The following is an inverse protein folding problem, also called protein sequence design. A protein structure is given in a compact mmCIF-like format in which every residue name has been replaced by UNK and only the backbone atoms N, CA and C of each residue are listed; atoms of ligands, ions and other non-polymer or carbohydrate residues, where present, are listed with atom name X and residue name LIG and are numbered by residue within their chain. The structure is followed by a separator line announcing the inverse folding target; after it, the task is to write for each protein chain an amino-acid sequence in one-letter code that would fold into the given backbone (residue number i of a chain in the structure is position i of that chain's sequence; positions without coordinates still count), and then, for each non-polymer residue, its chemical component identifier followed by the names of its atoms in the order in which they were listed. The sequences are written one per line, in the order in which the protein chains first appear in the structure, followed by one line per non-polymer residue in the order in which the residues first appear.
data_IF_691663637487
#
_entry.id   IF_691663637487
#
_cell.length_a   1.000
_cell.length_b   1.000
_cell.length_c   1.000
_cell.angle_alpha   90.00
_cell.angle_beta   90.00
_cell.angle_gamma   90.00
#
_symmetry.space_group_name_H-M   'P 1'
#
loop_
_entity.id
_entity.type
_entity.pdbx_description
1 polymer ?
#
# COMPACT_ATOMS: atom_id res chain seq x y z
N UNK A 1 0.58 -13.51 -4.68
CA UNK A 1 -0.63 -14.64 -4.55
C UNK A 1 -0.26 -15.92 -4.99
N UNK A 2 -0.92 -16.98 -4.77
CA UNK A 2 -0.39 -18.28 -4.60
C UNK A 2 -1.18 -18.79 -6.47
N UNK A 3 -0.03 -19.44 -7.32
CA UNK A 3 -0.59 -19.85 -7.85
C UNK A 3 -0.01 -21.03 -8.35
N UNK A 4 -0.93 -22.31 -8.54
CA UNK A 4 -0.43 -23.79 -8.82
C UNK A 4 -0.08 -24.29 -7.90
N UNK A 5 1.19 -23.95 -7.12
CA UNK A 5 1.70 -24.57 -5.92
C UNK A 5 0.53 -24.48 -4.40
N UNK A 6 -0.11 -24.07 -4.31
CA UNK A 6 -0.82 -23.89 -3.32
C UNK A 6 -2.35 -23.17 -3.43
N UNK A 7 -3.27 -23.58 -3.20
CA UNK A 7 -4.55 -23.57 -3.54
C UNK A 7 -5.04 -21.88 -2.73
N UNK A 8 -5.48 -20.60 -3.01
CA UNK A 8 -5.81 -19.32 -2.18
C UNK A 8 -7.45 -20.15 -1.44
N UNK A 9 -7.65 -19.61 -0.23
CA UNK A 9 -8.93 -19.57 0.77
C UNK A 9 -9.85 -18.65 0.00
N UNK A 10 -11.13 -19.38 0.18
CA UNK A 10 -12.24 -18.08 0.27
C UNK A 10 -12.46 -17.94 1.42
N UNK A 11 -12.14 -16.66 1.91
CA UNK A 11 -12.24 -15.96 3.09
C UNK A 11 -13.68 -15.66 3.33
N UNK A 12 -14.87 -15.89 1.87
CA UNK A 12 -16.37 -15.70 2.63
C UNK A 12 -16.84 -16.85 2.91
N UNK A 13 -16.73 -18.03 2.14
CA UNK A 13 -17.45 -19.55 2.48
C UNK A 13 -16.72 -20.33 3.73
N UNK A 14 -15.34 -20.18 3.74
CA UNK A 14 -14.32 -20.99 4.82
C UNK A 14 -13.55 -19.70 5.87
N UNK A 15 -15.08 -18.79 6.02
CA UNK A 15 -14.29 -17.43 7.54
C UNK A 15 -14.65 -18.36 8.69
N UNK A 16 -15.28 -19.73 8.65
CA UNK A 16 -14.82 -20.39 10.15
C UNK A 16 -13.38 -21.01 10.25
N UNK A 17 -12.55 -20.86 9.54
CA UNK A 17 -11.01 -21.39 9.66
C UNK A 17 -9.93 -19.96 9.75
N UNK A 18 -10.72 -18.99 9.74
CA UNK A 18 -9.84 -17.38 9.54
C UNK A 18 -10.07 -16.98 11.05
N UNK A 19 -8.92 -16.42 11.43
CA UNK A 19 -8.53 -15.86 12.94
C UNK A 19 -7.98 -14.26 12.04
N UNK A 20 -8.78 -13.25 13.05
CA UNK A 20 -8.19 -11.83 13.01
C UNK A 20 -8.16 -11.91 14.20
N UNK A 21 -7.20 -12.27 15.60
CA UNK A 21 -7.04 -12.11 16.27
C UNK A 21 -5.32 -11.67 16.31
N UNK A 22 -5.01 -10.56 17.34
CA UNK A 22 -3.86 -10.26 17.08
C UNK A 22 -3.30 -10.08 18.90
N UNK A 23 -2.26 -10.27 19.26
CA UNK A 23 -1.59 -10.60 20.58
C UNK A 23 -0.82 -9.75 20.78
N UNK A 24 -0.77 -8.66 21.71
CA UNK A 24 0.31 -7.92 22.76
C UNK A 24 0.45 -8.12 23.92
N UNK A 25 2.01 -8.12 23.91
CA UNK A 25 3.03 -7.97 25.13
C UNK A 25 4.46 -9.02 24.69
N UNK A 26 4.89 -9.20 25.78
CA UNK A 26 6.25 -9.84 25.16
C UNK A 26 6.13 -11.33 25.14
N UNK A 27 6.22 -11.93 24.13
CA UNK A 27 6.38 -13.51 24.12
C UNK A 27 8.03 -14.05 25.48
N UNK A 28 7.24 -15.04 25.63
CA UNK A 28 7.98 -15.90 26.54
C UNK A 28 8.96 -16.93 26.63
N UNK A 29 9.49 -17.64 26.75
CA UNK A 29 10.14 -18.55 26.38
C UNK A 29 9.42 -19.95 26.23
N UNK A 30 9.48 -19.74 24.16
CA UNK A 30 8.24 -21.07 23.98
C UNK A 30 8.87 -22.69 24.75
N UNK A 31 10.23 -22.74 24.66
CA UNK A 31 10.83 -23.78 25.17
C UNK A 31 10.32 -24.65 26.71
N UNK A 32 10.11 -23.74 27.62
CA UNK A 32 9.68 -23.62 28.78
C UNK A 32 8.46 -22.54 29.18
N UNK A 33 6.69 -23.38 28.83
CA UNK A 33 6.19 -22.76 28.96
C UNK A 33 5.32 -22.37 30.48
N UNK A 34 5.75 -21.29 30.87
CA UNK A 34 5.12 -20.55 31.76
C UNK A 34 3.63 -19.64 32.02
N UNK A 35 2.69 -19.64 33.16
CA UNK A 35 1.79 -18.71 32.81
C UNK A 35 2.16 -16.95 32.59
N UNK A 36 3.67 -16.88 32.67
CA UNK A 36 3.59 -15.60 31.97
C UNK A 36 3.53 -15.38 30.43
N UNK A 37 3.43 -16.79 29.84
CA UNK A 37 3.40 -16.73 28.57
C UNK A 37 1.81 -15.95 28.26
N UNK A 38 0.77 -16.19 29.32
CA UNK A 38 -0.74 -16.00 28.92
C UNK A 38 -0.96 -14.51 29.31
N UNK A 39 0.29 -13.22 29.68
CA UNK A 39 0.11 -12.31 29.67
C UNK A 39 0.04 -11.83 28.76
N UNK A 40 -0.87 -12.13 27.93
CA UNK A 40 -1.23 -10.74 26.73
C UNK A 40 -2.20 -10.57 26.58
N UNK A 41 -2.24 -9.12 26.21
CA UNK A 41 -3.41 -8.32 25.17
C UNK A 41 -4.18 -8.71 24.08
N UNK A 42 -5.39 -9.37 24.20
CA UNK A 42 -6.00 -10.15 23.15
C UNK A 42 -6.64 -8.82 22.41
N UNK A 43 -6.28 -8.70 20.90
CA UNK A 43 -6.70 -7.81 19.65
C UNK A 43 -8.14 -9.01 19.36
N UNK A 44 -9.33 -8.17 18.98
CA UNK A 44 -10.19 -8.74 18.24
C UNK A 44 -9.51 -8.56 16.43
N UNK A 45 -9.09 -7.58 16.42
CA UNK A 45 -8.97 -6.84 15.07
C UNK A 45 -7.30 -6.50 14.98
N UNK A 46 -6.93 -6.24 14.09
CA UNK A 46 -5.86 -5.29 13.73
C UNK A 46 -5.47 -4.00 13.64
N UNK A 47 -7.03 -3.63 13.29
CA UNK A 47 -7.27 -1.74 13.40
C UNK A 47 -7.94 -1.50 14.32
N UNK A 48 -7.50 -0.73 15.21
CA UNK A 48 -7.85 0.51 16.52
C UNK A 48 -8.11 1.03 15.82
N UNK A 49 -10.10 1.63 16.72
CA UNK A 49 -10.42 2.75 17.18
C UNK A 49 -9.54 3.50 18.02
N UNK A 50 -9.87 4.74 17.99
CA UNK A 50 -8.88 5.92 18.90
C UNK A 50 -8.91 5.50 20.28
N UNK A 51 -10.23 5.65 20.66
CA UNK A 51 -10.48 4.61 22.14
C UNK A 51 -9.39 3.43 22.81
N UNK A 52 -9.59 2.58 21.61
CA UNK A 52 -8.87 1.10 21.93
C UNK A 52 -7.64 1.91 22.11
N UNK A 53 -6.83 2.02 21.00
CA UNK A 53 -5.34 2.97 21.19
C UNK A 53 -5.65 3.87 22.39
N UNK A 54 -6.24 4.54 22.78
CA UNK A 54 -5.79 5.55 24.03
C UNK A 54 -5.61 4.53 25.20
N UNK A 55 -6.71 3.41 25.10
CA UNK A 55 -6.58 2.78 26.41
C UNK A 55 -5.48 1.42 26.57
N UNK A 56 -4.49 1.25 25.17
CA UNK A 56 -3.35 0.76 25.51
C UNK A 56 -2.01 1.69 25.46
N UNK A 57 -2.24 2.97 25.20
CA UNK A 57 -1.22 3.69 25.83
C UNK A 57 -0.94 3.92 27.51
N UNK A 58 -2.40 4.01 27.98
CA UNK A 58 -2.33 4.76 29.20
C UNK A 58 -2.69 3.29 29.87
N UNK A 59 -2.29 2.12 29.53
CA UNK A 59 -2.41 0.44 30.41
C UNK A 59 -1.72 0.55 32.01
N UNK A 60 -2.99 0.74 32.96
CA UNK A 60 -2.07 0.62 34.14
C UNK A 60 -2.60 -0.96 34.39
N UNK A 61 -1.59 -1.73 33.97
CA UNK A 61 -1.61 -3.33 34.05
C UNK A 61 -0.52 -3.58 34.34
N UNK A 62 -0.05 -4.59 35.21
CA UNK A 62 0.94 -5.11 35.91
C UNK A 62 1.95 -5.74 34.73
N UNK A 63 2.86 -5.53 33.92
CA UNK A 63 3.40 -6.27 33.27
C UNK A 63 3.32 -5.87 32.00
N UNK A 64 2.59 -4.48 31.38
CA UNK A 64 2.43 -3.81 30.64
C UNK A 64 2.69 -2.07 30.70
N UNK A 65 3.92 -2.01 29.33
CA UNK A 65 4.13 -0.44 29.65
C UNK A 65 3.99 0.16 28.10
N UNK A 66 3.37 1.04 27.91
CA UNK A 66 3.58 1.72 26.92
C UNK A 66 4.50 2.90 26.86
N UNK A 67 4.94 2.93 25.55
CA UNK A 67 5.58 4.49 24.73
C UNK A 67 5.39 4.15 23.41
N UNK A 68 4.81 6.44 23.22
CA UNK A 68 4.63 6.68 22.31
C UNK A 68 5.56 7.42 21.61
N UNK A 69 6.62 6.62 20.65
CA UNK A 69 7.56 7.18 20.06
C UNK A 69 7.15 8.06 18.75
N UNK A 70 7.46 9.29 18.29
CA UNK A 70 6.99 10.18 17.40
C UNK A 70 7.90 10.02 15.85
N UNK A 71 6.92 9.08 14.92
CA UNK A 71 7.66 8.88 13.58
C UNK A 71 7.64 10.48 12.95
N UNK A 72 8.46 11.24 13.05
CA UNK A 72 8.55 13.34 12.51
C UNK A 72 9.94 13.35 12.49
N UNK A 73 10.11 14.05 11.34
CA UNK A 73 11.21 14.71 11.10
C UNK A 73 11.09 16.17 11.02
N UNK A 74 12.22 16.80 10.90
CA UNK A 74 12.46 18.31 10.86
C UNK A 74 12.26 18.40 9.25
N UNK A 75 11.55 19.19 8.34
CA UNK A 75 11.00 19.48 7.38
C UNK A 75 12.68 20.56 6.74
N UNK A 76 13.66 20.35 5.67
CA UNK A 76 14.35 20.93 4.86
C UNK A 76 15.64 20.62 5.88
N UNK A 77 16.38 19.88 6.90
CA UNK A 77 17.40 19.35 7.17
C UNK A 77 17.91 18.52 6.35
N UNK A 78 18.87 18.44 5.19
CA UNK A 78 19.49 17.38 4.78
C UNK A 78 19.77 15.89 5.80
N UNK A 79 19.43 15.03 5.17
CA UNK A 79 19.38 13.95 5.45
C UNK A 79 18.36 13.94 6.56
N UNK A 80 16.80 14.52 6.67
CA UNK A 80 16.27 14.46 7.63
C UNK A 80 15.29 13.23 7.76
N UNK A 81 15.70 12.75 6.76
CA UNK A 81 14.50 11.45 7.00
C UNK A 81 15.38 10.82 7.51
N UNK A 82 16.59 10.16 7.06
CA UNK A 82 17.36 8.74 7.92
C UNK A 82 17.63 9.38 9.12
N UNK A 83 18.29 10.53 9.41
CA UNK A 83 18.71 10.78 10.99
C UNK A 83 17.18 10.37 11.96
N UNK A 84 15.79 11.04 11.16
CA UNK A 84 15.33 10.48 12.06
C UNK A 84 14.74 8.85 12.58
N UNK A 85 14.54 8.13 11.18
CA UNK A 85 15.11 6.38 11.41
C UNK A 85 15.82 6.22 12.52
N UNK A 86 17.65 6.69 12.13
CA UNK A 86 17.98 6.10 13.27
C UNK A 86 18.18 6.76 14.62
N UNK A 87 17.03 7.93 14.94
CA UNK A 87 17.03 8.39 16.40
C UNK A 87 15.66 7.61 16.54
N UNK A 88 14.63 7.04 15.96
CA UNK A 88 13.41 6.34 16.08
C UNK A 88 13.86 5.19 16.74
N UNK A 89 14.91 4.41 16.00
CA UNK A 89 15.45 2.97 16.43
C UNK A 89 16.11 3.32 18.02
N UNK A 90 17.08 4.49 17.73
CA UNK A 90 17.59 4.16 19.61
C UNK A 90 16.47 4.49 20.18
N UNK A 91 15.92 5.18 20.59
CA UNK A 91 14.45 5.27 21.46
C UNK A 91 13.74 4.58 21.78
N UNK A 92 12.93 3.13 20.35
CA UNK A 92 13.07 2.33 20.79
C UNK A 92 13.73 1.02 21.66
N UNK A 93 15.07 1.29 21.57
CA UNK A 93 16.20 0.60 21.74
C UNK A 93 16.00 0.90 23.51
N UNK A 94 16.28 2.19 23.48
CA UNK A 94 16.36 2.94 25.16
C UNK A 94 14.50 2.31 25.81
N UNK A 95 13.20 2.68 25.04
CA UNK A 95 11.87 1.92 25.97
C UNK A 95 12.43 0.43 26.50
N UNK A 96 12.89 -0.37 25.17
CA UNK A 96 12.59 -1.41 25.91
C UNK A 96 13.58 -2.05 26.49
N UNK A 97 14.78 -1.35 26.75
CA UNK A 97 15.80 -1.58 28.18
C UNK A 97 14.88 -0.99 29.09
N UNK A 98 14.14 -0.10 29.27
CA UNK A 98 13.63 0.81 30.32
C UNK A 98 12.13 -0.23 30.25
N UNK A 99 12.00 -1.48 29.90
CA UNK A 99 11.19 -2.63 29.97
C UNK A 99 9.56 -1.73 29.68
N UNK A 100 9.62 -1.14 28.61
CA UNK A 100 8.62 -0.80 27.90
C UNK A 100 8.18 -2.16 26.65
N UNK A 101 6.88 -2.58 26.48
CA UNK A 101 6.47 -3.77 25.93
C UNK A 101 5.49 -3.21 24.73
N UNK A 102 5.23 -2.19 24.96
CA UNK A 102 4.22 -1.73 23.96
C UNK A 102 4.57 -0.68 23.06
N UNK A 103 5.31 -0.85 22.11
CA UNK A 103 5.80 0.99 21.28
C UNK A 103 4.82 1.57 20.32
N UNK A 104 4.40 2.43 20.31
CA UNK A 104 3.53 3.43 19.61
C UNK A 104 4.15 4.45 18.72
N UNK A 105 3.86 3.76 17.60
CA UNK A 105 4.63 4.81 16.50
C UNK A 105 3.59 5.92 15.71
N UNK A 106 3.86 6.76 16.35
CA UNK A 106 2.71 8.30 16.00
C UNK A 106 3.36 8.99 14.92
N UNK A 107 2.69 9.36 13.59
CA UNK A 107 2.95 10.30 13.14
C UNK A 107 1.92 11.61 13.53
N UNK A 108 1.36 11.70 14.63
CA UNK A 108 0.53 12.79 15.01
C UNK A 108 1.67 13.96 15.83
N UNK A 109 1.47 15.37 15.55
CA UNK A 109 2.18 16.53 15.24
C UNK A 109 3.01 17.12 13.80
N UNK A 110 2.60 16.41 12.80
CA UNK A 110 2.99 16.90 11.57
C UNK A 110 2.25 18.47 11.74
N UNK A 111 2.99 19.08 11.13
CA UNK A 111 3.22 20.29 11.32
C UNK A 111 4.20 21.32 10.52
N UNK A 112 4.06 22.50 10.08
CA UNK A 112 4.34 23.51 9.28
C UNK A 112 5.98 23.37 9.39
N UNK A 113 6.59 22.73 10.62
CA UNK A 113 8.28 22.07 10.62
C UNK A 113 8.39 20.60 10.63
N UNK A 114 7.35 19.83 10.92
CA UNK A 114 7.68 18.41 11.36
C UNK A 114 6.85 17.74 10.13
N UNK A 115 7.71 17.38 9.26
CA UNK A 115 7.22 15.98 8.38
C UNK A 115 6.78 15.12 8.89
N UNK A 116 6.30 13.90 8.63
CA UNK A 116 5.68 12.69 9.20
C UNK A 116 6.92 11.81 8.27
N UNK A 117 7.81 10.58 9.17
CA UNK A 117 7.75 9.49 8.52
C UNK A 117 7.22 8.65 7.87
N UNK A 118 7.08 8.03 6.16
CA UNK A 118 5.99 6.99 6.06
C UNK A 118 5.93 5.97 7.42
N UNK A 119 4.73 5.81 7.33
CA UNK A 119 4.37 4.83 8.37
C UNK A 119 4.70 3.29 8.28
N UNK A 120 4.99 2.87 7.03
CA UNK A 120 5.19 1.75 6.47
C UNK A 120 6.99 1.39 6.79
N UNK A 121 7.41 3.05 6.56
CA UNK A 121 9.13 2.73 6.30
C UNK A 121 9.38 2.73 7.68
N UNK A 122 8.95 3.33 9.04
CA UNK A 122 9.29 3.60 10.16
C UNK A 122 9.04 2.25 10.83
N UNK A 123 8.00 1.50 10.63
CA UNK A 123 7.06 0.48 10.90
C UNK A 123 8.46 -1.08 10.40
N UNK A 124 8.69 -1.12 9.40
CA UNK A 124 9.36 -2.30 8.60
C UNK A 124 10.72 -1.87 9.26
N UNK A 125 11.55 -1.10 8.77
CA UNK A 125 12.54 -0.58 9.83
C UNK A 125 12.99 -0.75 10.88
N UNK A 126 11.99 -0.43 12.01
CA UNK A 126 11.93 -0.61 13.41
C UNK A 126 11.86 -2.12 13.55
N UNK A 127 10.97 -2.92 12.76
CA UNK A 127 10.80 -4.08 13.16
C UNK A 127 11.91 -5.06 12.38
N UNK A 128 13.01 -4.71 11.57
CA UNK A 128 13.81 -5.43 11.32
C UNK A 128 15.21 -4.70 11.98
N UNK A 129 15.15 -3.76 12.73
CA UNK A 129 16.06 -3.22 13.51
C UNK A 129 16.14 -4.33 14.93
N UNK A 130 14.53 -4.62 15.35
CA UNK A 130 14.38 -5.24 16.67
C UNK A 130 14.58 -6.59 16.35
N UNK A 131 14.83 -7.18 15.24
CA UNK A 131 14.79 -8.89 14.68
C UNK A 131 16.27 -8.76 14.73
N UNK A 132 17.38 -8.20 13.97
CA UNK A 132 18.86 -7.80 14.31
C UNK A 132 19.39 -7.65 15.70
N UNK A 133 18.69 -7.48 16.35
CA UNK A 133 18.87 -6.87 18.39
C UNK A 133 18.16 -7.88 18.97
N UNK A 134 17.91 -8.84 18.19
CA UNK A 134 16.55 -9.81 19.44
C UNK A 134 16.03 -9.60 20.22
N UNK A 135 15.56 -8.58 19.94
CA UNK A 135 14.24 -7.33 20.91
C UNK A 135 13.13 -7.94 20.47
N UNK A 136 13.07 -8.01 18.90
CA UNK A 136 11.46 -8.08 18.56
C UNK A 136 10.24 -9.02 19.19
N UNK A 137 10.50 -9.93 20.20
CA UNK A 137 10.07 -10.82 20.36
C UNK A 137 9.62 -9.95 22.29
N UNK A 138 10.25 -8.81 22.26
CA UNK A 138 10.34 -8.69 23.76
C UNK A 138 9.01 -7.62 24.13
N UNK A 139 8.36 -6.99 22.48
CA UNK A 139 7.28 -5.90 22.37
C UNK A 139 6.51 -5.92 21.35
N UNK A 140 5.66 -5.59 21.19
CA UNK A 140 4.09 -5.03 20.35
C UNK A 140 4.26 -4.07 19.68
N UNK A 141 4.27 -3.62 18.42
CA UNK A 141 4.23 -2.86 17.43
C UNK A 141 3.33 -1.41 17.31
N UNK A 142 2.52 -1.13 17.62
CA UNK A 142 1.22 -0.32 17.08
C UNK A 142 1.25 0.92 16.30
N UNK A 143 0.67 1.14 15.39
CA UNK A 143 0.94 2.19 14.48
C UNK A 143 0.06 3.29 14.78
N UNK A 144 0.22 4.37 14.92
CA UNK A 144 -0.70 5.61 14.96
C UNK A 144 -0.68 6.33 13.27
N UNK A 145 -1.56 6.33 12.59
CA UNK A 145 -0.94 7.01 11.12
C UNK A 145 -2.13 7.70 10.72
N UNK A 146 -2.25 8.71 10.15
CA UNK A 146 -2.81 9.53 9.21
C UNK A 146 -3.01 9.09 8.00
N UNK A 147 -1.67 8.01 7.12
CA UNK A 147 -1.76 7.47 5.92
C UNK A 147 -2.64 6.18 5.89
N UNK A 148 -2.37 5.59 6.62
CA UNK A 148 -2.98 4.28 6.53
C UNK A 148 -5.09 4.17 5.96
N UNK A 149 -5.76 3.61 5.52
CA UNK A 149 -6.62 4.48 4.63
C UNK A 149 -7.46 3.11 3.76
N UNK A 150 -6.48 2.74 3.18
CA UNK A 150 -6.53 1.27 2.01
C UNK A 150 -6.59 0.37 2.38
N UNK A 151 -6.82 -1.00 2.01
CA UNK A 151 -6.74 -2.20 2.49
C UNK A 151 -5.27 -2.59 2.36
N UNK A 152 -5.09 -2.35 1.41
CA UNK A 152 -3.47 -2.39 1.06
C UNK A 152 -2.25 -2.18 1.87
N UNK A 153 -2.77 -0.87 2.16
CA UNK A 153 -2.22 0.04 3.62
C UNK A 153 -2.23 -0.86 5.10
N UNK A 154 -3.45 -1.42 5.09
CA UNK A 154 -3.16 -2.19 6.22
C UNK A 154 -2.27 -3.47 5.99
N UNK A 155 -2.42 -3.98 5.16
CA UNK A 155 -1.95 -5.46 4.78
C UNK A 155 -0.18 -5.51 4.97
N UNK A 156 0.34 -3.99 4.16
CA UNK A 156 1.93 -4.34 4.53
C UNK A 156 2.01 -3.70 5.68
N UNK A 157 1.33 -2.79 5.84
CA UNK A 157 1.81 -2.80 7.60
C UNK A 157 1.56 -4.03 8.63
N UNK A 158 0.50 -4.80 8.67
CA UNK A 158 0.63 -5.78 8.94
C UNK A 158 1.91 -6.66 8.44
N UNK A 159 1.99 -6.89 7.19
CA UNK A 159 2.53 -7.90 6.70
C UNK A 159 4.55 -7.24 7.27
N UNK A 160 4.81 -6.30 7.39
CA UNK A 160 5.73 -5.40 8.33
C UNK A 160 6.18 -4.83 9.31
N UNK A 161 5.40 -5.93 10.11
CA UNK A 161 5.60 -6.21 11.25
C UNK A 161 4.88 -4.90 12.64
N UNK A 162 3.43 -4.40 12.41
CA UNK A 162 3.15 -4.36 13.20
C UNK A 162 1.71 -4.71 13.39
N UNK A 163 1.57 -4.58 15.11
CA UNK A 163 0.60 -5.71 15.74
C UNK A 163 -0.91 -4.81 15.55
N UNK A 164 -1.24 -3.36 15.68
CA UNK A 164 -2.20 -2.70 15.83
C UNK A 164 -2.16 -1.62 14.57
N UNK A 165 -2.96 -1.19 14.40
CA UNK A 165 -2.77 0.21 13.83
C UNK A 165 -4.26 1.11 13.59
N UNK A 166 -3.92 1.85 14.27
CA UNK A 166 -4.62 3.48 14.57
C UNK A 166 -5.25 3.79 13.47
N UNK A 167 -5.69 4.14 12.40
CA UNK A 167 -5.91 5.01 11.35
C UNK A 167 -6.55 6.23 11.61
N UNK A 168 -6.01 7.20 12.58
CA UNK A 168 -6.67 7.96 13.42
C UNK A 168 -7.40 9.28 12.46
N UNK A 169 -6.48 9.60 10.81
CA UNK A 169 -7.05 10.48 10.15
C UNK A 169 -7.94 10.25 9.17
N UNK A 170 -8.11 8.65 9.17
CA UNK A 170 -9.67 8.23 8.31
C UNK A 170 -10.90 8.39 9.48
N UNK A 171 -10.96 8.24 10.58
CA UNK A 171 -11.75 8.36 11.86
C UNK A 171 -12.24 9.79 11.82
N UNK A 172 -11.44 10.65 11.70
CA UNK A 172 -11.63 11.78 11.56
C UNK A 172 -12.22 12.72 10.85
N UNK A 173 -11.25 11.81 9.17
CA UNK A 173 -12.71 12.18 8.07
C UNK A 173 -14.00 11.60 8.04
N UNK A 174 -13.94 10.23 8.67
CA UNK A 174 -15.89 9.78 8.54
C UNK A 174 -16.69 10.81 9.54
N UNK A 175 -15.96 10.92 10.73
CA UNK A 175 -16.38 12.01 12.05
C UNK A 175 -17.24 13.13 11.09
N UNK A 176 -16.42 13.90 10.34
CA UNK A 176 -16.47 15.29 9.68
C UNK A 176 -17.81 14.91 8.63
N UNK A 177 -17.46 13.55 7.89
CA UNK A 177 -18.60 13.27 6.66
C UNK A 177 -20.03 13.00 7.35
N UNK A 178 -20.24 12.28 8.70
CA UNK A 178 -20.90 12.06 9.59
C UNK A 178 -21.26 13.64 9.88
N UNK A 179 -21.22 14.81 10.58
CA UNK A 179 -21.49 15.82 10.83
C UNK A 179 -22.17 16.71 9.47
N UNK A 180 -21.52 16.17 8.04
CA UNK A 180 -21.80 17.25 7.28
C UNK A 180 -23.08 16.78 6.84
N UNK A 181 -23.40 15.19 7.21
CA UNK A 181 -24.66 14.60 6.73
C UNK A 181 -24.62 13.89 5.51
N UNK A 182 -23.06 14.03 4.60
CA UNK A 182 -22.54 13.41 3.89
C UNK A 182 -23.20 11.43 3.68
N UNK A 183 -23.13 11.15 4.54
CA UNK A 183 -23.58 9.63 5.06
C UNK A 183 -24.67 9.13 5.54
N UNK A 184 -26.02 10.02 5.14
CA UNK A 184 -27.42 10.04 5.24
C UNK A 184 -27.41 10.11 6.85
N UNK A 185 -28.42 9.12 7.38
CA UNK A 185 -28.50 8.68 8.77
C UNK A 185 -27.61 7.81 9.61
N UNK A 186 -26.35 7.86 8.80
CA UNK A 186 -25.82 6.81 10.19
C UNK A 186 -25.08 7.50 11.23
N UNK A 187 -24.64 6.66 12.37
CA UNK A 187 -24.30 7.32 13.51
C UNK A 187 -22.49 7.19 13.08
N UNK A 188 -21.60 7.93 13.91
CA UNK A 188 -20.39 7.98 13.84
C UNK A 188 -20.16 6.55 14.36
N UNK A 189 -20.40 6.08 15.17
CA UNK A 189 -19.95 4.69 16.26
C UNK A 189 -20.33 3.74 15.05
N UNK A 190 -21.58 3.73 14.04
CA UNK A 190 -22.06 2.77 13.40
C UNK A 190 -20.67 2.51 12.09
N UNK A 191 -20.64 4.17 11.03
CA UNK A 191 -19.55 4.19 10.29
C UNK A 191 -18.11 3.70 10.71
N UNK A 192 -17.58 4.03 12.07
CA UNK A 192 -16.48 3.70 12.28
C UNK A 192 -16.74 2.15 12.35
N UNK A 193 -17.69 1.32 13.22
CA UNK A 193 -17.55 0.31 12.76
C UNK A 193 -18.16 -0.56 11.79
N UNK A 194 -18.35 0.03 10.55
CA UNK A 194 -18.48 -0.58 9.27
C UNK A 194 -17.21 -0.17 8.37
N UNK A 195 -16.41 0.97 8.49
CA UNK A 195 -15.22 1.31 8.25
C UNK A 195 -14.12 0.29 8.67
N UNK A 196 -13.86 -0.18 9.73
CA UNK A 196 -12.85 -1.15 10.39
C UNK A 196 -13.51 -2.78 9.90
N UNK A 197 -14.79 -3.19 10.12
CA UNK A 197 -15.43 -4.56 9.32
C UNK A 197 -14.45 -4.25 7.84
N UNK A 198 -14.82 -3.70 7.27
CA UNK A 198 -14.57 -3.73 5.82
C UNK A 198 -12.82 -3.61 5.38
N UNK A 199 -12.45 -2.53 6.48
CA UNK A 199 -10.30 -3.02 6.32
C UNK A 199 -10.61 -4.55 6.64
N UNK A 200 -10.96 -4.57 7.88
CA UNK A 200 -10.67 -6.18 8.32
C UNK A 200 -11.00 -7.37 7.30
N UNK A 201 -12.09 -7.14 6.62
CA UNK A 201 -12.74 -8.06 5.50
C UNK A 201 -11.85 -8.14 4.29
N UNK A 202 -10.92 -6.87 3.88
CA UNK A 202 -9.91 -6.65 3.00
C UNK A 202 -9.03 -7.10 3.07
N UNK A 203 -8.47 -7.00 3.92
CA UNK A 203 -6.68 -7.85 4.77
C UNK A 203 -7.29 -9.27 4.80
N UNK A 204 -8.55 -9.96 5.02
CA UNK A 204 -8.65 -11.61 5.03
C UNK A 204 -8.68 -11.80 3.81
N UNK A 205 -9.22 -10.68 2.45
CA UNK A 205 -9.65 -11.31 1.07
C UNK A 205 -7.59 -10.88 0.43
N UNK A 206 -7.03 -10.34 1.03
CA UNK A 206 -6.04 -10.08 0.81
C UNK A 206 -4.73 -11.85 1.13
N UNK A 207 -5.00 -12.41 2.24
CA UNK A 207 -3.61 -12.75 2.50
C UNK A 207 -5.06 -14.53 2.18
N UNK A 208 -5.58 -14.30 1.88
CA UNK A 208 -6.75 -15.63 1.36
C UNK A 208 -6.10 -15.93 -0.11
N UNK A 209 -5.69 -14.84 -0.92
CA UNK A 209 -5.13 -15.31 -1.96
C UNK A 209 -3.31 -16.02 -2.16
N UNK A 210 -3.17 -16.06 -0.60
CA UNK A 210 -1.86 -17.32 -0.68
C UNK A 210 -2.47 -18.03 0.16
N UNK A 211 -3.90 -18.55 0.78
CA UNK A 211 -4.20 -19.28 1.34
C UNK A 211 -3.44 -19.61 2.49
N UNK A 212 -3.50 -17.82 3.15
CA UNK A 212 -3.01 -17.96 4.60
C UNK A 212 -4.72 -17.91 5.33
N UNK A 213 -4.56 -18.55 6.37
CA UNK A 213 -5.92 -18.42 6.98
C UNK A 213 -6.39 -17.18 8.96
N UNK A 214 -4.35 -16.92 9.04
CA UNK A 214 -4.70 -16.17 10.11
C UNK A 214 -4.13 -14.87 10.07
N UNK A 215 -4.29 -14.00 10.84
CA UNK A 215 -3.26 -12.66 10.56
C UNK A 215 -2.37 -13.20 11.79
N UNK A 216 -2.08 -13.48 12.59
CA UNK A 216 -0.67 -14.41 13.35
C UNK A 216 0.32 -14.72 12.47
N UNK A 217 -0.30 -15.42 11.36
CA UNK A 217 0.98 -15.99 10.12
C UNK A 217 1.32 -15.26 9.57
N UNK A 218 0.31 -14.34 8.97
CA UNK A 218 0.81 -13.09 8.03
C UNK A 218 1.78 -12.10 8.87
N UNK A 219 1.35 -11.63 9.79
CA UNK A 219 1.98 -10.43 10.60
C UNK A 219 3.70 -11.19 10.29
N UNK A 220 4.55 -9.90 9.58
CA UNK A 220 5.93 -9.68 9.75
C UNK A 220 6.24 -10.95 8.63
N UNK A 221 5.36 -11.50 7.71
CA UNK A 221 5.63 -12.78 6.39
C UNK A 221 5.74 -12.01 5.63
N UNK A 222 6.49 -10.75 5.03
CA UNK A 222 6.35 -9.98 3.89
C UNK A 222 6.07 -10.82 2.74
N UNK A 223 4.41 -11.13 2.32
CA UNK A 223 4.06 -11.10 1.42
C UNK A 223 3.91 -10.26 0.31
N UNK A 224 5.15 -9.72 -0.21
CA UNK A 224 5.08 -8.39 -1.07
C UNK A 224 6.33 -8.70 -2.61
N UNK A 225 6.12 -8.06 -3.29
CA UNK A 225 7.43 -7.78 -3.61
C UNK A 225 7.08 -5.98 -4.38
N UNK A 226 8.28 -6.05 -3.56
CA UNK A 226 8.91 -4.46 -4.38
C UNK A 226 9.54 -3.89 -5.53
N UNK A 227 8.92 -2.99 -6.10
CA UNK A 227 8.94 -2.50 -7.70
C UNK A 227 9.44 -1.00 -7.49
N UNK A 228 11.12 -0.62 -7.89
CA UNK A 228 11.12 0.85 -8.10
C UNK A 228 12.03 0.69 -6.65
N UNK A 229 12.15 0.30 -5.81
CA UNK A 229 12.88 0.14 -4.86
C UNK A 229 13.95 0.08 -4.95
N UNK A 230 15.66 0.92 -4.54
CA UNK A 230 16.69 -0.35 -4.59
C UNK A 230 17.09 -1.08 -3.53
N UNK A 231 18.19 -1.46 -3.97
CA UNK A 231 18.58 -2.79 -3.08
C UNK A 231 18.58 -2.38 -1.49
N UNK A 232 19.56 -1.12 -1.55
CA UNK A 232 20.64 -0.65 -0.05
C UNK A 232 18.75 -0.69 0.20
N UNK A 233 18.01 0.26 0.25
CA UNK A 233 16.74 0.70 0.71
C UNK A 233 16.34 -0.68 1.47
N UNK A 234 16.07 -1.79 0.59
CA UNK A 234 15.57 -2.75 0.93
C UNK A 234 15.91 -3.52 1.95
N UNK A 235 17.45 -3.85 1.69
CA UNK A 235 18.39 -4.92 2.96
C UNK A 235 18.42 -4.09 4.27
N UNK A 236 18.19 -3.14 4.02
CA UNK A 236 17.74 -2.05 5.21
C UNK A 236 16.47 -2.31 6.04
N UNK A 237 15.33 -1.69 5.56
CA UNK A 237 14.55 -1.54 6.09
C UNK A 237 13.33 -2.56 5.55
N UNK A 238 13.80 -3.27 4.17
CA UNK A 238 12.43 -4.42 4.00
C UNK A 238 12.92 -5.92 3.95
N UNK A 239 14.29 -6.17 4.59
CA UNK A 239 15.15 -6.81 4.77
C UNK A 239 14.37 -8.24 4.14
N UNK A 240 15.10 -9.04 2.98
CA UNK A 240 14.79 -9.86 2.40
C UNK A 240 13.21 -10.05 1.31
N UNK A 241 12.53 -8.60 1.39
CA UNK A 241 11.60 -8.39 0.49
C UNK A 241 12.32 -8.58 -0.98
N UNK A 242 11.96 -9.18 -2.25
CA UNK A 242 12.33 -9.22 -3.44
C UNK A 242 11.85 -7.74 -4.51
N UNK A 243 13.50 -7.29 -4.92
CA UNK A 243 13.43 -6.01 -5.75
C UNK A 243 14.36 -6.30 -7.27
N UNK A 244 13.40 -6.50 -8.22
CA UNK A 244 13.97 -7.04 -9.41
C UNK A 244 14.45 -5.98 -10.03
N UNK A 245 13.64 -5.09 -9.97
CA UNK A 245 13.90 -3.82 -10.81
C UNK A 245 13.69 -2.46 -9.46
N UNK A 246 15.03 -2.16 -9.59
CA UNK A 246 15.41 -1.44 -8.62
C UNK A 246 15.06 0.40 -8.61
N UNK A 247 14.95 1.31 -8.07
CA UNK A 247 14.42 2.72 -8.16
C UNK A 247 15.32 3.61 -6.97
N UNK A 248 14.05 3.75 -6.94
CA UNK A 248 14.47 5.47 -5.56
C UNK A 248 15.11 4.88 -4.06
N UNK A 249 15.80 5.88 -3.29
CA UNK A 249 16.68 5.28 -2.19
C UNK A 249 15.94 6.27 -1.46
N UNK A 250 16.08 6.81 0.11
CA UNK A 250 15.90 6.92 0.92
C UNK A 250 15.15 8.59 1.08
N UNK A 251 16.60 8.95 -0.41
CA UNK A 251 17.05 10.68 -0.54
C UNK A 251 15.68 10.99 -1.40
N UNK A 252 15.28 9.92 -2.25
CA UNK A 252 14.02 10.49 -3.70
C UNK A 252 12.29 10.42 -2.24
N UNK A 253 12.75 9.69 -1.39
CA UNK A 253 11.30 9.21 -0.57
C UNK A 253 11.38 10.44 0.26
N UNK A 254 12.28 11.13 0.68
CA UNK A 254 12.33 11.84 1.76
C UNK A 254 11.89 13.56 0.75
N UNK A 255 12.66 13.40 -0.47
CA UNK A 255 12.27 14.69 -1.34
C UNK A 255 10.45 14.56 -1.63
N UNK A 256 10.24 13.24 -1.62
CA UNK A 256 8.50 13.02 -2.62
C UNK A 256 7.38 13.71 -0.89
N UNK A 257 8.12 13.24 0.18
CA UNK A 257 7.17 13.83 1.51
C UNK A 257 7.38 14.97 1.48
N UNK A 258 8.83 15.74 1.13
CA UNK A 258 8.87 17.53 1.63
C UNK A 258 8.21 17.97 0.46
N UNK A 259 7.54 17.36 -1.03
CA UNK A 259 6.85 17.97 -1.96
C UNK A 259 5.66 18.36 -1.58
N UNK A 260 4.81 17.25 -0.70
CA UNK A 260 3.66 17.41 0.05
C UNK A 260 3.49 17.75 0.87
N UNK A 261 4.38 18.10 1.98
CA UNK A 261 4.66 18.58 3.15
C UNK A 261 4.58 20.51 2.45
N UNK A 262 5.25 20.95 1.68
CA UNK A 262 5.52 22.08 1.14
C UNK A 262 3.84 22.48 0.40
N UNK A 263 3.04 21.44 -0.28
CA UNK A 263 1.70 22.23 -0.37
C UNK A 263 0.96 22.02 0.30
N UNK A 264 0.71 21.17 1.66
CA UNK A 264 -0.03 21.65 2.56
C UNK A 264 -0.02 22.46 3.57
N UNK A 265 1.73 22.70 3.61
CA UNK A 265 1.82 24.22 4.53
C UNK A 265 2.84 25.45 3.63
N UNK A 266 1.64 25.94 2.70
CA UNK A 266 2.47 26.45 1.76
C UNK A 266 2.77 28.37 2.55
N UNK A 267 3.79 28.70 1.96
CA UNK A 267 4.46 30.17 3.00
C UNK A 267 3.55 31.34 2.77
N UNK A 268 2.15 31.17 1.82
CA UNK A 268 0.97 31.96 1.84
C UNK A 268 0.23 31.15 1.80
N UNK A 269 -0.86 31.70 2.32
CA UNK A 269 -2.24 31.01 2.00
C UNK A 269 -3.00 31.00 0.34
N UNK A 270 -2.92 30.64 -0.29
CA UNK A 270 -4.02 31.18 -1.38
C UNK A 270 -5.66 30.39 -1.19
N UNK A 271 -5.96 31.15 -0.98
CA UNK A 271 -7.69 30.76 -0.58
C UNK A 271 -8.50 29.60 -1.29
N UNK A 272 -9.12 28.65 -0.45
CA UNK A 272 -9.25 27.15 -0.91
C UNK A 272 -9.13 25.95 -0.49
N UNK A 273 -8.73 25.98 0.43
CA UNK A 273 -8.13 24.11 0.95
C UNK A 273 -9.03 23.25 0.56
N UNK A 274 -8.81 22.68 -0.61
CA UNK A 274 -9.74 21.40 -0.86
C UNK A 274 -8.60 20.36 -1.56
N UNK A 275 -9.18 19.11 -1.20
CA UNK A 275 -8.11 18.00 -1.68
C UNK A 275 -8.09 18.22 -3.46
N UNK A 276 -7.32 17.70 -3.87
CA UNK A 276 -6.98 17.74 -5.51
C UNK A 276 -7.84 16.69 -5.61
N UNK A 277 -8.96 16.78 -6.74
CA UNK A 277 -9.98 15.79 -7.47
C UNK A 277 -9.17 14.56 -7.35
N UNK A 278 -7.98 14.55 -7.76
CA UNK A 278 -6.88 13.52 -7.92
C UNK A 278 -7.32 12.48 -9.66
N UNK A 279 -7.37 11.40 -9.83
CA UNK A 279 -7.33 10.54 -10.94
C UNK A 279 -6.65 9.13 -11.31
N UNK A 280 -6.15 8.90 -10.29
CA UNK A 280 -5.90 7.56 -9.90
C UNK A 280 -6.39 6.30 -10.77
N UNK A 281 -7.81 6.38 -9.91
CA UNK A 281 -8.86 4.98 -10.14
C UNK A 281 -9.56 5.61 -11.82
N UNK A 282 -9.75 7.02 -11.93
CA UNK A 282 -10.41 7.31 -12.98
C UNK A 282 -10.00 8.55 -13.96
N UNK A 283 -9.85 8.33 -15.30
CA UNK A 283 -9.18 9.43 -15.93
C UNK A 283 -10.10 10.92 -15.71
N UNK A 284 -9.23 11.60 -15.12
CA UNK A 284 -9.80 13.49 -15.52
C UNK A 284 -8.94 14.42 -16.27
N UNK A 285 -9.51 15.49 -16.58
CA UNK A 285 -8.57 16.34 -18.07
C UNK A 285 -7.08 16.82 -16.86
N UNK A 286 -7.23 16.73 -15.49
CA UNK A 286 -6.53 17.75 -14.99
C UNK A 286 -5.72 16.64 -13.74
N UNK A 287 -5.61 15.34 -14.13
CA UNK A 287 -5.58 14.03 -13.26
C UNK A 287 -4.26 13.39 -13.60
N UNK A 288 -3.96 12.57 -12.88
CA UNK A 288 -3.33 11.40 -13.09
C UNK A 288 -2.99 10.86 -14.76
N UNK A 289 -2.45 10.58 -15.51
CA UNK A 289 -2.37 10.55 -16.72
C UNK A 289 -2.65 8.85 -16.88
N UNK A 290 -3.62 8.17 -18.07
CA UNK A 290 -4.13 7.30 -18.56
C UNK A 290 -3.81 7.06 -19.57
N UNK A 291 -3.43 5.61 -19.94
CA UNK A 291 -3.24 4.85 -20.98
C UNK A 291 -4.54 5.31 -22.38
N UNK A 292 -5.17 4.58 -21.73
CA UNK A 292 -6.87 4.98 -22.14
C UNK A 292 -7.68 6.17 -21.98
N UNK A 293 -7.78 7.21 -22.34
CA UNK A 293 -8.21 8.40 -22.25
C UNK A 293 -9.25 8.66 -23.47
N UNK A 294 -9.81 9.86 -23.42
CA UNK A 294 -11.04 10.04 -24.47
C UNK A 294 -10.29 10.29 -26.11
N UNK A 295 -9.61 10.90 -26.10
CA UNK A 295 -8.31 10.99 -27.24
C UNK A 295 -8.16 9.85 -27.72
N UNK A 296 -7.26 8.66 -26.89
CA UNK A 296 -7.11 7.49 -27.60
C UNK A 296 -7.76 6.67 -28.02
N UNK A 297 -8.76 6.58 -27.05
CA UNK A 297 -9.90 5.88 -27.43
C UNK A 297 -10.99 6.33 -28.83
N UNK A 298 -11.04 7.75 -29.16
CA UNK A 298 -11.86 8.30 -30.24
C UNK A 298 -10.88 7.68 -31.67
N UNK A 299 -9.74 8.52 -31.21
CA UNK A 299 -8.53 7.66 -32.62
C UNK A 299 -8.59 6.11 -32.75
N UNK A 300 -8.76 5.12 -31.93
CA UNK A 300 -9.27 3.93 -31.98
C UNK A 300 -10.08 3.63 -32.89
N UNK A 301 -10.87 3.69 -32.07
CA UNK A 301 -12.73 3.66 -32.80
C UNK A 301 -12.81 4.12 -34.33
N UNK A 302 -12.26 5.69 -34.40
CA UNK A 302 -12.61 6.32 -35.83
C UNK A 302 -11.42 5.13 -36.71
N UNK A 303 -10.59 4.99 -36.19
CA UNK A 303 -9.27 3.96 -37.23
C UNK A 303 -10.78 2.55 -37.36
N UNK A 304 -10.72 1.50 -36.57
CA UNK A 304 -11.38 0.23 -36.98
C UNK A 304 -12.72 1.19 -37.69
N UNK A 305 -13.46 1.79 -37.41
CA UNK A 305 -14.69 1.77 -38.49
C UNK A 305 -14.43 2.35 -39.68
N UNK A 306 -13.50 3.12 -40.05
CA UNK A 306 -13.36 3.94 -41.47
C UNK A 306 -11.88 2.79 -41.86
N UNK A 307 -11.71 1.88 -41.35
CA UNK A 307 -10.43 1.18 -42.17
C UNK A 307 -9.17 1.88 -42.29
N UNK A 308 -9.28 3.21 -41.56
CA UNK A 308 -8.15 3.93 -42.35
C UNK A 308 -6.74 3.71 -41.19
N UNK A 309 -5.81 3.20 -42.12
CA UNK A 309 -4.45 2.93 -41.12
C UNK A 309 -3.71 4.05 -41.25
N UNK A 310 -3.59 5.35 -41.39
CA UNK A 310 -3.13 7.01 -41.29
C UNK A 310 -3.86 7.16 -40.00
N UNK A 311 -5.58 7.33 -39.40
CA UNK A 311 -5.76 7.40 -38.30
C UNK A 311 -5.08 6.35 -37.46
N UNK A 312 -4.35 5.07 -37.74
CA UNK A 312 -4.37 4.00 -36.64
C UNK A 312 -2.80 4.80 -36.56
N UNK A 313 -2.25 4.64 -37.13
CA UNK A 313 -0.97 5.42 -37.13
C UNK A 313 -0.78 6.86 -36.24
N UNK A 314 -1.85 7.44 -36.27
CA UNK A 314 -1.85 8.69 -35.12
C UNK A 314 -2.02 8.35 -34.06
N UNK A 315 -3.59 7.02 -33.42
CA UNK A 315 -3.47 6.66 -32.22
C UNK A 315 -2.04 5.76 -31.79
N UNK A 316 -1.74 5.00 -32.61
CA UNK A 316 -0.35 4.24 -32.18
C UNK A 316 0.92 5.06 -31.79
N UNK A 317 1.16 6.51 -32.29
CA UNK A 317 2.06 7.34 -32.02
C UNK A 317 1.67 8.07 -31.10
N UNK A 318 0.55 8.18 -30.58
CA UNK A 318 -0.37 9.17 -29.46
C UNK A 318 -0.18 7.84 -28.21
N UNK A 319 -0.39 6.85 -28.34
CA UNK A 319 0.05 5.85 -27.37
C UNK A 319 1.59 5.44 -26.83
N UNK A 320 2.21 5.72 -28.07
CA UNK A 320 3.76 5.33 -27.91
C UNK A 320 4.22 6.02 -27.39
N UNK A 321 4.16 7.82 -27.51
CA UNK A 321 4.42 9.05 -26.92
C UNK A 321 4.07 9.65 -25.43
N UNK A 322 3.10 9.20 -25.15
CA UNK A 322 2.69 8.67 -23.79
C UNK A 322 3.78 8.00 -22.87
N UNK A 323 4.36 7.08 -23.22
CA UNK A 323 5.38 5.93 -23.08
C UNK A 323 6.27 6.71 -22.36
N UNK A 324 6.58 7.97 -22.31
CA UNK A 324 7.81 8.49 -21.87
C UNK A 324 7.58 9.13 -20.24
N UNK A 325 5.77 9.39 -20.23
CA UNK A 325 5.65 9.89 -19.42
C UNK A 325 5.25 9.25 -18.28
N UNK A 326 4.31 8.22 -18.53
CA UNK A 326 3.60 7.14 -17.67
C UNK A 326 4.95 6.10 -17.41
N UNK A 327 6.24 5.96 -17.76
CA UNK A 327 6.80 5.06 -17.37
C UNK A 327 6.59 3.37 -17.46
N UNK A 328 5.59 3.00 -17.83
CA UNK A 328 5.69 1.63 -18.26
C UNK A 328 6.77 0.80 -18.62
N UNK A 329 7.70 -0.33 -18.12
CA UNK A 329 8.82 -1.07 -17.90
C UNK A 329 9.43 -0.57 -19.61
N UNK A 330 8.23 -1.20 -20.30
CA UNK A 330 8.66 -1.47 -22.21
C UNK A 330 8.38 0.11 -22.61
N UNK A 331 8.32 0.87 -21.69
CA UNK A 331 9.17 2.39 -22.72
C UNK A 331 10.10 2.62 -22.51
N UNK A 332 10.44 2.51 -21.17
CA UNK A 332 12.27 2.52 -21.13
C UNK A 332 12.92 1.96 -21.88
N UNK A 333 12.45 0.78 -22.54
CA UNK A 333 13.62 -0.25 -23.38
C UNK A 333 13.45 0.82 -25.26
N UNK A 334 14.19 0.42 -25.83
CA UNK A 334 14.57 0.90 -27.26
C UNK A 334 15.08 -0.43 -28.20
N UNK A 335 14.58 -0.04 -29.45
CA UNK A 335 15.14 -1.30 -30.27
C UNK A 335 16.20 -0.84 -30.97
N UNK A 336 17.22 -1.58 -31.19
CA UNK A 336 18.51 -1.80 -31.71
C UNK A 336 18.41 -1.91 -32.55
N UNK A 337 18.17 -1.27 -34.06
CA UNK A 337 17.77 -1.72 -35.08
C UNK A 337 19.43 -2.10 -36.02
N UNK A 338 19.13 -3.08 -37.16
CA UNK A 338 19.79 -3.62 -37.84
C UNK A 338 20.57 -2.32 -38.89
N UNK A 339 21.56 -2.28 -39.41
CA UNK A 339 22.15 -1.03 -40.25
C UNK A 339 21.54 -0.83 -41.16
N UNK A 340 20.79 -2.41 -42.21
CA UNK A 340 20.13 -2.22 -43.36
C UNK A 340 19.08 -2.96 -43.19
N UNK A 341 17.93 -1.94 -43.22
CA UNK A 341 16.49 -1.98 -42.96
C UNK A 341 15.83 -3.33 -44.17
N UNK A 342 14.73 -4.16 -43.97
CA UNK A 342 14.48 -5.08 -45.03
C UNK A 342 13.60 -4.33 -45.56
N UNK A 343 12.66 -4.45 -47.48
CA UNK A 343 11.63 -4.11 -47.79
C UNK A 343 10.76 -4.52 -47.21
N UNK A 344 9.36 -3.95 -47.07
CA UNK A 344 8.36 -5.02 -45.91
C UNK A 344 7.45 -6.06 -46.61
N UNK A 345 7.77 -6.14 -48.07
CA UNK A 345 7.38 -7.59 -48.93
C UNK A 345 7.95 -8.57 -48.63
N UNK A 346 9.67 -7.94 -47.51
CA UNK A 346 10.06 -9.45 -47.17
C UNK A 346 9.19 -9.85 -45.93
N UNK A 347 8.75 -9.10 -44.53
CA UNK A 347 8.08 -9.38 -43.89
C UNK A 347 7.25 -10.27 -43.85
N UNK A 348 7.05 -11.26 -43.11
CA UNK A 348 6.00 -12.53 -42.75
C UNK A 348 4.56 -11.47 -43.34
N UNK A 349 3.26 -12.52 -43.85
CA UNK A 349 2.64 -11.47 -44.20
C UNK A 349 1.22 -11.44 -42.87
N UNK A 350 0.50 -10.28 -43.17
CA UNK A 350 -0.57 -10.51 -41.81
C UNK A 350 -1.36 -11.69 -41.46
N UNK A 351 -1.44 -12.64 -42.49
CA UNK A 351 -2.49 -13.78 -42.18
C UNK A 351 -1.57 -14.93 -40.93
N UNK A 352 -0.30 -14.80 -41.18
CA UNK A 352 0.43 -15.23 -40.53
C UNK A 352 0.20 -14.97 -39.31
N UNK A 353 0.85 -13.56 -39.42
CA UNK A 353 0.97 -12.81 -37.89
C UNK A 353 -0.20 -12.66 -36.75
N UNK A 354 -1.26 -12.66 -37.29
CA UNK A 354 -2.33 -12.35 -37.15
C UNK A 354 -2.70 -13.67 -35.75
N UNK A 355 -2.61 -14.88 -36.18
CA UNK A 355 -2.75 -16.21 -35.86
C UNK A 355 -2.59 -16.38 -34.17
N UNK A 356 -1.44 -15.31 -34.18
CA UNK A 356 -0.26 -15.30 -32.98
C UNK A 356 -1.47 -14.27 -31.87
N UNK A 357 -2.23 -13.67 -32.59
CA UNK A 357 -3.18 -12.36 -31.50
C UNK A 357 -4.36 -13.89 -30.83
N UNK A 358 -5.22 -13.00 -29.76
CA UNK A 358 -5.62 -13.77 -28.88
C UNK A 358 -6.69 -12.58 -28.74
N UNK A 359 -7.70 -12.82 -28.65
CA UNK A 359 -8.88 -11.66 -28.04
C UNK A 359 -9.16 -11.55 -26.18
N UNK A 360 -8.38 -12.80 -25.72
CA UNK A 360 -8.64 -13.37 -24.34
C UNK A 360 -9.82 -13.38 -24.05
N UNK A 361 -9.80 -14.20 -22.87
CA UNK A 361 -11.17 -14.90 -22.42
C UNK A 361 -11.99 -13.76 -21.54
N UNK A 362 -13.10 -13.13 -22.00
CA UNK A 362 -14.08 -12.70 -21.61
C UNK A 362 -15.46 -13.04 -21.39
N UNK A 363 -16.04 -13.36 -19.98
CA UNK A 363 -16.81 -14.08 -19.31
C UNK A 363 -18.48 -13.53 -20.13
N UNK A 364 -19.11 -14.21 -20.67
CA UNK A 364 -20.32 -13.89 -21.25
C UNK A 364 -21.29 -13.11 -20.10
N UNK A 365 -21.09 -13.40 -18.75
CA UNK A 365 -22.09 -12.64 -17.63
C UNK A 365 -21.07 -11.28 -17.45
N UNK A 366 -19.66 -10.91 -18.16
CA UNK A 366 -19.37 -9.83 -17.74
C UNK A 366 -19.67 -8.43 -19.16
N UNK A 367 -20.02 -9.39 -20.51
CA UNK A 367 -19.67 -8.36 -21.38
C UNK A 367 -21.07 -9.14 -22.28
N UNK A 368 -22.15 -8.16 -22.32
CA UNK A 368 -23.22 -8.52 -23.67
C UNK A 368 -22.87 -9.81 -24.85
N UNK A 369 -23.79 -10.13 -24.45
CA UNK A 369 -24.17 -11.77 -25.95
C UNK A 369 -23.46 -10.98 -26.98
N UNK A 370 -24.18 -10.03 -27.32
CA UNK A 370 -23.65 -9.38 -29.39
C UNK A 370 -21.85 -8.98 -28.70
N UNK A 371 -21.45 -8.57 -28.05
CA UNK A 371 -20.09 -8.43 -27.88
C UNK A 371 -19.14 -9.54 -27.57
N UNK A 372 -19.96 -10.63 -26.65
CA UNK A 372 -19.17 -11.73 -26.78
C UNK A 372 -18.80 -12.84 -27.86
N UNK A 373 -20.08 -12.95 -28.78
CA UNK A 373 -20.08 -13.33 -29.98
C UNK A 373 -19.38 -12.45 -31.24
N UNK A 374 -19.74 -11.48 -30.65
CA UNK A 374 -18.58 -10.92 -32.05
C UNK A 374 -17.18 -11.13 -31.90
N UNK A 375 -16.54 -11.00 -30.82
CA UNK A 375 -15.31 -11.18 -30.75
C UNK A 375 -14.86 -12.74 -31.14
N UNK A 376 -15.52 -13.48 -31.25
CA UNK A 376 -15.61 -15.14 -31.18
C UNK A 376 -15.55 -15.30 -32.91
N UNK A 377 -16.89 -14.68 -33.85
CA UNK A 377 -16.78 -14.59 -35.02
C UNK A 377 -15.59 -13.83 -35.70
N UNK A 378 -15.12 -13.07 -35.09
CA UNK A 378 -13.66 -11.78 -35.37
C UNK A 378 -12.84 -12.77 -35.17
#
# INVERSE_FOLDING_TARGET
FAQVTNPPLDGIREELVTATEMMIGSEENLLNPTEMACRQVKLMSPILTNEELAKLCHIDHEGFKAQILPMLFTAGNEDGLKTALDQLFAQADEAIHNGVNILVLSDRGVNAKQAPIPALLATAGLHHHLIRNRTRTQVALLVETGEAREVHHFSVLIGYGATGINPYLAFETIDQMVAEGTLGEESVEDAHYHYVKAAVKGVLKVISKMGISTLQSYHGAQIFEALGLNQALVDQYFTWTPTRIEGIGLAEIEEEILRRHRKAFPPRLNGVEVLDPGGVYQWRYDGEQHLFNPQTVHQLQLACRTGNYNVFQQYSTTVNDQSRKLATLRSLLTFKFANEPIPIDEVEPVEEIVKRFKTGAMSYGSISKEAHETLAIA
#
